data_IF_456195356066
#
_entry.id   IF_456195356066
#
_cell.length_a   1.000
_cell.length_b   1.000
_cell.length_c   1.000
_cell.angle_alpha   90.00
_cell.angle_beta   90.00
_cell.angle_gamma   90.00
#
_symmetry.space_group_name_H-M   'P 1'
#
loop_
_entity.id
_entity.type
_entity.pdbx_description
1 polymer ?
#
# COMPACT_ATOMS: atom_id res chain seq x y z
N UNK A 1 0.25 49.42 -38.29
CA UNK A 1 -1.24 48.99 -37.47
C UNK A 1 -1.08 46.92 -37.56
N UNK A 2 -0.32 46.37 -36.81
CA UNK A 2 -0.15 44.79 -36.82
C UNK A 2 -1.31 44.21 -35.98
N UNK A 3 -2.62 43.71 -36.70
CA UNK A 3 -3.42 42.98 -35.71
C UNK A 3 -3.04 41.92 -35.62
N UNK A 4 -2.35 41.32 -34.86
CA UNK A 4 -1.70 40.12 -33.69
C UNK A 4 -3.32 39.38 -33.87
N UNK A 5 -3.36 38.39 -34.84
CA UNK A 5 -4.87 37.46 -34.70
C UNK A 5 -4.20 36.29 -33.32
N UNK A 6 -4.68 36.42 -32.29
CA UNK A 6 -4.48 35.42 -31.52
C UNK A 6 -5.31 34.26 -31.89
N UNK A 7 -5.18 33.01 -32.97
CA UNK A 7 -5.13 32.07 -33.15
C UNK A 7 -5.98 31.29 -31.74
N UNK A 8 -7.09 31.74 -31.10
CA UNK A 8 -7.38 30.98 -30.19
C UNK A 8 -7.90 29.28 -30.89
N UNK A 9 -7.10 28.60 -31.04
CA UNK A 9 -7.51 27.30 -31.17
C UNK A 9 -8.34 26.15 -30.04
N UNK A 10 -9.38 26.13 -30.28
CA UNK A 10 -10.50 25.66 -29.80
C UNK A 10 -10.13 24.11 -30.03
N UNK A 11 -9.79 23.92 -28.71
CA UNK A 11 -9.68 22.61 -28.32
C UNK A 11 -10.73 21.97 -28.40
N UNK A 12 -11.16 21.48 -29.28
CA UNK A 12 -12.56 20.48 -29.97
C UNK A 12 -12.19 19.26 -28.49
N UNK A 13 -12.88 19.63 -27.47
CA UNK A 13 -13.22 18.90 -26.87
C UNK A 13 -13.96 17.28 -27.35
N UNK A 14 -13.23 16.78 -27.60
CA UNK A 14 -14.15 15.51 -28.74
C UNK A 14 -14.67 14.78 -27.43
N UNK A 15 -15.93 14.61 -27.03
CA UNK A 15 -17.18 14.38 -26.16
C UNK A 15 -17.14 12.87 -26.23
N UNK A 16 -16.00 12.21 -26.31
CA UNK A 16 -16.46 10.75 -26.62
C UNK A 16 -15.84 10.01 -25.42
N UNK A 17 -16.51 9.24 -25.16
CA UNK A 17 -16.70 8.31 -23.75
C UNK A 17 -15.09 7.15 -24.17
N UNK A 18 -14.17 7.55 -23.23
CA UNK A 18 -13.10 6.96 -23.19
C UNK A 18 -13.56 5.79 -22.48
N UNK A 19 -13.93 4.83 -23.59
CA UNK A 19 -14.16 3.43 -22.89
C UNK A 19 -13.37 3.06 -22.40
N UNK A 20 -12.13 2.73 -22.25
CA UNK A 20 -11.38 2.18 -21.39
C UNK A 20 -11.11 2.12 -20.05
N UNK A 21 -11.11 3.37 -19.64
CA UNK A 21 -11.27 4.44 -18.45
C UNK A 21 -12.67 3.57 -17.50
N UNK A 22 -14.04 3.58 -18.65
CA UNK A 22 -15.15 3.28 -17.98
C UNK A 22 -14.84 1.85 -17.69
N UNK A 23 -14.32 1.06 -18.33
CA UNK A 23 -14.43 -0.86 -18.30
C UNK A 23 -13.27 -0.74 -16.97
N UNK A 24 -12.08 -0.05 -17.14
CA UNK A 24 -11.04 -0.17 -15.88
C UNK A 24 -12.01 0.03 -14.34
N UNK A 25 -12.48 1.36 -14.45
CA UNK A 25 -13.71 2.12 -13.67
C UNK A 25 -14.76 1.34 -12.66
N UNK A 26 -15.34 -0.09 -13.81
CA UNK A 26 -16.17 -0.94 -13.45
C UNK A 26 -15.93 -1.95 -12.49
N UNK A 27 -14.04 -2.46 -13.32
CA UNK A 27 -13.75 -3.65 -13.07
C UNK A 27 -13.40 -3.03 -11.42
N UNK A 28 -12.82 -2.08 -11.14
CA UNK A 28 -12.18 -1.29 -9.24
C UNK A 28 -13.59 -1.69 -8.79
N UNK A 29 -14.74 -1.11 -8.98
CA UNK A 29 -15.68 -1.12 -7.94
C UNK A 29 -16.40 -2.95 -7.93
N UNK A 30 -16.04 -3.81 -9.18
CA UNK A 30 -16.55 -5.08 -9.13
C UNK A 30 -15.58 -5.51 -7.65
N UNK A 31 -14.32 -5.60 -7.68
CA UNK A 31 -13.13 -5.96 -6.66
C UNK A 31 -13.51 -5.48 -5.57
N UNK A 32 -13.90 -4.08 -5.43
CA UNK A 32 -14.32 -3.70 -4.04
C UNK A 32 -15.21 -4.21 -3.19
N UNK A 33 -15.96 -4.83 -4.17
CA UNK A 33 -17.38 -5.10 -3.64
C UNK A 33 -17.11 -6.62 -2.93
N UNK A 34 -15.73 -7.83 -4.29
CA UNK A 34 -15.29 -8.69 -3.88
C UNK A 34 -14.51 -9.15 -2.74
N UNK A 35 -13.56 -7.57 -2.29
CA UNK A 35 -12.67 -7.61 -1.06
C UNK A 35 -13.54 -7.43 0.03
N UNK A 36 -14.80 -6.73 0.26
CA UNK A 36 -15.56 -6.81 1.53
C UNK A 36 -16.11 -7.62 2.04
N UNK A 37 -16.67 -8.64 0.46
CA UNK A 37 -16.94 -10.14 0.57
C UNK A 37 -16.26 -10.75 1.39
N UNK A 38 -15.08 -11.18 1.23
CA UNK A 38 -14.15 -12.22 1.40
C UNK A 38 -13.03 -11.54 2.24
N UNK A 39 -12.72 -11.16 4.03
CA UNK A 39 -12.29 -10.45 4.14
C UNK A 39 -10.49 -11.54 4.62
N UNK A 40 -11.03 -12.50 4.95
CA UNK A 40 -9.82 -13.34 5.57
C UNK A 40 -9.05 -13.52 4.43
N UNK A 41 -9.83 -14.22 2.97
CA UNK A 41 -9.29 -14.72 1.87
C UNK A 41 -8.03 -13.71 1.43
N UNK A 42 -8.35 -11.96 1.01
CA UNK A 42 -7.72 -11.35 1.31
C UNK A 42 -6.60 -10.85 1.76
N UNK A 43 -6.22 -11.28 3.13
CA UNK A 43 -5.51 -10.98 3.92
C UNK A 43 -4.20 -12.90 2.99
N UNK A 44 -4.70 -13.64 2.90
CA UNK A 44 -4.27 -14.40 2.39
C UNK A 44 -3.48 -14.25 1.33
N UNK A 45 -4.58 -13.72 0.21
CA UNK A 45 -3.98 -13.46 -1.10
C UNK A 45 -2.43 -12.28 -0.88
N UNK A 46 -2.98 -11.29 0.00
CA UNK A 46 -1.61 -10.41 0.35
C UNK A 46 -0.44 -11.10 1.13
N UNK A 47 -0.66 -12.07 1.58
CA UNK A 47 1.04 -12.74 2.36
C UNK A 47 1.03 -13.50 1.35
N UNK A 48 0.55 -14.26 0.20
CA UNK A 48 1.04 -14.76 -0.63
C UNK A 48 1.77 -13.64 -1.47
N UNK A 49 1.25 -12.40 -1.87
CA UNK A 49 2.10 -11.90 -2.61
C UNK A 49 3.37 -11.53 -2.50
N UNK A 50 3.34 -11.00 -0.63
CA UNK A 50 4.17 -10.79 0.27
C UNK A 50 5.52 -11.42 -0.27
N UNK A 51 4.95 -12.77 0.47
CA UNK A 51 6.27 -14.19 0.38
C UNK A 51 6.98 -13.81 -1.40
N UNK A 52 6.03 -13.83 -2.81
CA UNK A 52 6.08 -13.70 -4.01
C UNK A 52 7.39 -12.81 -4.10
N UNK A 53 6.86 -11.59 -3.60
CA UNK A 53 7.57 -10.55 -4.05
C UNK A 53 9.23 -10.49 -3.03
N UNK A 54 9.40 -10.93 -1.55
CA UNK A 54 10.62 -11.81 -0.92
C UNK A 54 11.15 -12.46 -2.03
N UNK A 55 10.81 -13.02 -2.98
CA UNK A 55 11.66 -14.54 -4.37
C UNK A 55 12.10 -14.06 -4.82
N UNK A 56 11.63 -12.63 -5.14
CA UNK A 56 11.48 -11.59 -6.57
C UNK A 56 12.84 -10.70 -5.78
N UNK A 57 12.57 -10.10 -5.09
CA UNK A 57 13.67 -9.54 -5.04
C UNK A 57 14.97 -10.13 -4.47
N UNK A 58 14.94 -11.22 -3.72
CA UNK A 58 16.15 -12.05 -3.25
C UNK A 58 16.95 -12.66 -4.88
N UNK A 59 16.12 -13.06 -5.58
CA UNK A 59 16.65 -12.93 -7.28
C UNK A 59 16.94 -11.90 -7.64
N UNK A 60 16.77 -10.72 -8.22
CA UNK A 60 16.87 -9.97 -7.93
C UNK A 60 18.49 -9.32 -7.69
N UNK A 61 18.19 -9.88 -6.44
CA UNK A 61 20.04 -9.28 -5.34
C UNK A 61 20.68 -10.25 -6.20
N UNK A 62 20.65 -11.81 -6.10
CA UNK A 62 21.52 -12.46 -6.55
C UNK A 62 22.21 -12.00 -7.85
N UNK A 63 21.51 -12.08 -9.08
CA UNK A 63 22.07 -11.15 -9.79
C UNK A 63 22.42 -10.16 -9.87
N UNK A 64 22.81 -8.90 -9.54
CA UNK A 64 23.23 -7.47 -8.68
C UNK A 64 24.54 -8.27 -7.96
N UNK A 65 24.47 -9.10 -7.11
CA UNK A 65 25.08 -9.70 -6.38
C UNK A 65 26.60 -9.96 -7.57
N UNK A 66 26.27 -11.23 -8.59
CA UNK A 66 27.37 -11.71 -9.33
C UNK A 66 27.58 -10.40 -10.37
N UNK A 67 27.04 -9.78 -10.58
CA UNK A 67 27.26 -8.27 -11.18
C UNK A 67 28.21 -7.51 -10.98
N UNK A 68 27.96 -7.28 -9.58
CA UNK A 68 29.02 -6.18 -8.69
C UNK A 68 30.25 -7.09 -8.31
N UNK A 69 29.98 -8.42 -8.69
CA UNK A 69 31.46 -8.65 -8.57
C UNK A 69 32.65 -8.76 -10.14
N UNK A 70 32.31 -8.88 -11.03
CA UNK A 70 32.62 -8.05 -11.86
C UNK A 70 33.63 -6.62 -12.16
N UNK A 71 32.51 -6.21 -11.54
CA UNK A 71 33.25 -4.81 -11.54
C UNK A 71 33.84 -3.94 -10.28
N UNK A 72 33.18 -4.13 -9.47
CA UNK A 72 33.70 -4.05 -7.94
C UNK A 72 34.29 -4.71 -6.96
N UNK A 73 35.75 -4.27 -6.34
CA UNK A 73 35.94 -5.29 -5.49
C UNK A 73 34.84 -5.06 -3.61
N UNK A 74 33.99 -4.55 -3.60
CA UNK A 74 32.91 -4.33 -2.79
C UNK A 74 32.38 -5.19 -2.14
N UNK A 75 32.13 -5.53 -0.61
CA UNK A 75 30.88 -6.37 -0.42
C UNK A 75 30.11 -6.75 -0.75
N UNK A 76 30.28 -7.66 -2.17
CA UNK A 76 29.08 -8.80 -2.75
C UNK A 76 28.43 -9.78 -2.01
N UNK A 77 29.54 -10.30 -0.98
CA UNK A 77 28.79 -11.17 -0.08
C UNK A 77 27.66 -10.56 0.79
N UNK A 78 27.92 -9.83 1.27
CA UNK A 78 26.72 -9.09 1.88
C UNK A 78 25.37 -8.93 1.26
N UNK A 79 25.48 -8.33 -0.12
CA UNK A 79 24.17 -8.65 -0.98
C UNK A 79 23.60 -10.05 -1.30
N UNK A 80 25.16 -10.69 -1.57
CA UNK A 80 24.49 -12.39 -1.65
C UNK A 80 23.71 -13.46 -0.63
N UNK A 81 24.33 -12.77 0.32
CA UNK A 81 23.51 -13.04 1.77
C UNK A 81 22.17 -12.91 2.17
N UNK A 82 22.04 -11.29 1.79
CA UNK A 82 20.76 -10.81 2.07
C UNK A 82 19.74 -11.36 1.16
N UNK A 83 20.34 -11.70 -0.23
CA UNK A 83 19.55 -12.23 -1.03
C UNK A 83 18.75 -13.85 -0.90
N UNK A 84 19.79 -14.60 -0.40
CA UNK A 84 19.31 -15.60 -0.11
C UNK A 84 18.58 -15.71 1.20
N UNK A 85 18.59 -14.80 2.30
CA UNK A 85 17.58 -14.46 3.22
C UNK A 85 16.48 -14.63 2.66
N UNK A 86 16.00 -13.90 1.36
CA UNK A 86 14.97 -13.09 1.32
C UNK A 86 14.33 -14.09 0.62
N UNK A 87 14.88 -15.21 0.05
CA UNK A 87 14.29 -15.84 -0.78
C UNK A 87 13.69 -16.81 -0.10
N UNK A 88 14.54 -17.38 1.25
CA UNK A 88 14.26 -18.65 2.62
C UNK A 88 12.64 -17.72 3.03
N UNK A 89 12.99 -16.42 3.39
CA UNK A 89 11.72 -15.66 3.38
C UNK A 89 10.55 -16.17 3.19
N UNK A 90 10.29 -15.65 1.46
CA UNK A 90 9.39 -16.19 0.84
C UNK A 90 9.10 -17.34 0.46
N UNK A 91 9.79 -18.11 0.30
CA UNK A 91 9.95 -19.52 0.67
C UNK A 91 8.68 -19.93 1.97
N UNK A 92 8.96 -19.47 2.71
CA UNK A 92 8.60 -19.76 4.15
C UNK A 92 7.60 -19.27 4.34
N UNK A 93 7.13 -18.24 3.92
CA UNK A 93 5.84 -17.55 3.71
C UNK A 93 4.75 -18.27 3.06
N UNK A 94 4.87 -18.43 1.94
CA UNK A 94 4.31 -19.41 0.75
C UNK A 94 3.74 -20.25 1.58
N UNK A 95 4.63 -21.66 2.07
CA UNK A 95 4.53 -22.90 2.36
C UNK A 95 3.40 -22.59 3.91
N UNK A 96 3.74 -21.47 5.12
CA UNK A 96 2.81 -21.15 5.82
C UNK A 96 1.75 -20.19 5.72
N UNK A 97 0.95 -20.01 4.75
CA UNK A 97 0.28 -19.40 4.94
C UNK A 97 -0.85 -18.50 5.90
N UNK A 98 -1.12 -19.39 6.51
CA UNK A 98 -2.02 -18.93 8.01
C UNK A 98 -0.98 -18.70 8.76
N UNK A 99 -0.20 -19.03 9.70
CA UNK A 99 1.08 -18.51 10.11
C UNK A 99 1.63 -17.42 9.83
N UNK A 100 1.89 -16.99 8.63
CA UNK A 100 2.95 -16.23 8.14
C UNK A 100 1.83 -14.75 8.16
N UNK A 101 0.61 -14.97 7.79
CA UNK A 101 -0.52 -13.91 8.08
C UNK A 101 -0.83 -13.35 9.70
N UNK A 102 -0.63 -14.37 10.48
CA UNK A 102 -0.48 -14.05 12.09
C UNK A 102 0.17 -13.25 12.20
N UNK A 103 1.46 -13.58 11.68
CA UNK A 103 3.05 -13.35 12.20
C UNK A 103 3.01 -11.83 12.00
N UNK A 104 2.39 -11.53 10.49
CA UNK A 104 2.39 -9.93 9.57
C UNK A 104 1.08 -9.45 9.79
N UNK A 105 0.04 -9.80 11.03
CA UNK A 105 -0.90 -9.45 11.64
C UNK A 105 -0.44 -8.46 13.18
N UNK A 106 0.61 -9.06 13.50
CA UNK A 106 1.42 -9.10 14.90
C UNK A 106 2.22 -8.02 14.45
N UNK A 107 3.25 -8.25 13.23
CA UNK A 107 4.27 -7.35 13.05
C UNK A 107 3.66 -5.55 13.16
N UNK A 108 2.50 -5.52 11.96
CA UNK A 108 1.69 -4.43 11.91
C UNK A 108 1.22 -4.00 12.83
N UNK A 109 0.48 -4.37 14.05
CA UNK A 109 -0.16 -4.16 15.57
C UNK A 109 0.42 -3.48 16.31
N UNK A 110 2.14 -3.82 16.31
CA UNK A 110 3.25 -3.65 17.21
C UNK A 110 3.93 -2.08 16.00
N UNK A 111 3.80 -1.87 14.76
CA UNK A 111 4.05 -1.26 14.50
C UNK A 111 3.32 0.47 14.65
N UNK A 112 2.00 -0.17 14.46
CA UNK A 112 0.90 1.12 14.75
C UNK A 112 1.30 1.42 16.15
N UNK A 113 1.39 0.71 16.79
CA UNK A 113 1.38 1.08 18.59
C UNK A 113 2.78 2.53 18.57
N UNK A 114 3.70 1.68 17.83
CA UNK A 114 5.12 2.03 17.99
C UNK A 114 4.90 3.76 17.39
N UNK A 115 4.05 3.67 16.11
CA UNK A 115 4.52 5.01 15.28
C UNK A 115 3.50 5.51 16.04
N UNK A 116 2.32 5.25 15.83
CA UNK A 116 1.15 6.39 17.30
C UNK A 116 1.68 6.87 18.59
N UNK A 117 2.43 6.29 19.33
CA UNK A 117 3.33 6.89 20.07
C UNK A 117 4.08 7.73 20.08
N UNK A 118 5.08 7.28 19.05
CA UNK A 118 6.49 8.16 18.07
C UNK A 118 5.48 9.73 17.63
N UNK A 119 4.36 9.62 16.98
CA UNK A 119 3.24 10.24 16.36
C UNK A 119 2.83 11.54 17.52
N UNK A 120 2.39 11.13 18.61
CA UNK A 120 1.93 11.92 19.50
C UNK A 120 3.59 12.60 19.99
N UNK A 121 4.18 12.38 20.51
CA UNK A 121 5.40 13.52 20.62
C UNK A 121 5.55 14.08 19.97
N UNK A 122 5.49 13.58 18.38
CA UNK A 122 6.02 14.73 17.13
C UNK A 122 5.14 15.88 17.15
N UNK A 123 3.78 15.61 16.99
CA UNK A 123 2.73 16.47 17.36
C UNK A 123 3.05 17.58 18.22
N UNK A 124 3.04 17.36 19.35
CA UNK A 124 3.05 18.31 20.65
C UNK A 124 4.36 18.99 20.33
N UNK A 125 5.31 19.03 19.61
CA UNK A 125 6.63 19.54 19.35
C UNK A 125 6.03 20.58 17.89
N UNK A 126 5.60 20.22 17.08
CA UNK A 126 5.52 20.99 15.57
C UNK A 126 4.03 21.90 15.65
N UNK A 127 3.21 21.00 15.98
CA UNK A 127 1.60 21.55 15.63
C UNK A 127 1.40 22.93 16.43
N UNK A 128 2.38 23.84 17.02
CA UNK A 128 1.55 24.35 18.91
C UNK A 128 0.52 25.14 17.50
N UNK A 129 0.74 25.58 16.51
CA UNK A 129 0.35 26.77 15.40
C UNK A 129 -1.29 26.98 15.28
N UNK A 130 -1.82 25.76 14.86
CA UNK A 130 -3.08 25.32 14.88
C UNK A 130 -3.89 24.35 15.87
N UNK A 131 -4.16 24.82 16.88
CA UNK A 131 -5.35 23.92 17.60
C UNK A 131 -6.28 23.01 16.88
N UNK A 132 -6.91 23.30 16.32
CA UNK A 132 -7.87 21.86 15.90
C UNK A 132 -6.95 20.62 15.03
N UNK A 133 -6.03 21.46 14.13
CA UNK A 133 -5.28 20.04 13.63
C UNK A 133 -4.36 18.91 15.10
N UNK A 134 -3.85 19.87 15.75
CA UNK A 134 -3.29 19.20 16.70
C UNK A 134 -4.54 18.42 17.63
N UNK A 135 -5.58 18.96 18.10
CA UNK A 135 -6.03 18.03 18.59
C UNK A 135 -6.67 16.80 17.90
N UNK A 136 -7.21 16.89 16.65
CA UNK A 136 -7.14 15.76 15.77
C UNK A 136 -6.36 14.89 15.83
N UNK A 137 -5.40 15.31 15.28
CA UNK A 137 -3.64 14.35 15.38
C UNK A 137 -3.71 13.60 16.42
N UNK A 138 -3.56 14.24 17.85
CA UNK A 138 -3.84 13.66 18.88
C UNK A 138 -5.20 12.22 18.96
N UNK A 139 -5.96 12.79 18.66
CA UNK A 139 -7.17 11.60 18.95
C UNK A 139 -6.92 10.84 17.71
N UNK A 140 -6.43 11.01 16.89
CA UNK A 140 -6.41 9.88 15.53
C UNK A 140 -5.59 8.81 16.05
N UNK A 141 -4.45 9.46 16.47
CA UNK A 141 -2.94 8.80 17.51
C UNK A 141 -3.57 7.59 18.57
N UNK A 142 -3.96 8.71 19.43
CA UNK A 142 -5.19 7.35 20.38
C UNK A 142 -5.77 6.32 20.03
N UNK A 143 -6.42 6.65 18.43
CA UNK A 143 -7.30 5.49 18.20
C UNK A 143 -6.29 4.51 17.37
N UNK A 144 -5.67 4.63 17.03
CA UNK A 144 -4.19 3.62 16.38
C UNK A 144 -3.42 3.28 17.07
N UNK A 145 -3.22 4.03 18.67
CA UNK A 145 -2.73 2.40 19.84
C UNK A 145 -4.41 1.79 19.93
N UNK A 146 -5.54 2.06 20.51
CA UNK A 146 -6.36 1.36 20.23
C UNK A 146 -6.68 0.34 19.56
N UNK A 147 -6.70 0.31 17.75
CA UNK A 147 -6.38 -0.29 17.51
C UNK A 147 -5.02 -1.28 16.99
N UNK A 148 -4.23 -0.87 17.01
CA UNK A 148 -3.11 -1.29 17.32
C UNK A 148 -3.30 -2.37 18.44
N UNK A 149 -3.94 -2.21 19.86
CA UNK A 149 -3.60 -3.45 20.68
C UNK A 149 -5.39 -4.36 20.33
N UNK A 150 -6.12 -3.97 19.55
CA UNK A 150 -7.48 -4.89 19.13
C UNK A 150 -6.90 -5.49 18.27
N UNK A 151 -5.55 -5.57 17.41
CA UNK A 151 -5.00 -6.05 16.71
C UNK A 151 -4.26 -7.46 16.88
N UNK A 152 -3.57 -6.58 18.22
CA UNK A 152 -2.39 -8.36 19.16
C UNK A 152 -4.12 -9.49 19.45
N UNK A 153 -5.49 -8.93 19.96
CA UNK A 153 -6.23 -9.82 20.64
C UNK A 153 -6.76 -10.79 19.62
N UNK A 154 -7.27 -9.77 18.35
CA UNK A 154 -7.83 -10.35 17.61
C UNK A 154 -8.00 -10.40 16.44
N UNK A 155 -6.96 -11.31 15.14
CA UNK A 155 -5.86 -11.47 14.16
C UNK A 155 -7.59 -10.78 12.98
N UNK A 156 -8.53 -11.49 13.35
CA UNK A 156 -9.47 -11.60 12.24
C UNK A 156 -10.23 -9.87 12.28
N UNK A 157 -9.87 -9.06 13.41
CA UNK A 157 -10.47 -7.46 13.23
C UNK A 157 -9.50 -7.14 12.06
N UNK A 158 -8.34 -7.43 12.12
CA UNK A 158 -6.86 -7.25 11.24
C UNK A 158 -7.75 -7.27 10.06
N UNK A 159 -8.40 -8.59 9.14
CA UNK A 159 -8.87 -8.95 8.19
C UNK A 159 -9.84 -8.09 7.86
N UNK A 160 -10.72 -7.70 8.56
CA UNK A 160 -11.81 -6.96 8.03
C UNK A 160 -11.38 -5.54 7.62
N UNK A 161 -10.31 -4.72 8.72
CA UNK A 161 -9.84 -3.60 8.72
C UNK A 161 -9.02 -3.34 7.40
N UNK A 162 -8.34 -4.08 7.14
CA UNK A 162 -7.90 -4.45 5.95
C UNK A 162 -8.37 -4.11 4.81
N UNK A 163 -9.39 -5.23 4.59
CA UNK A 163 -10.08 -5.53 3.53
C UNK A 163 -11.39 -3.93 3.64
N UNK A 164 -11.81 -3.71 5.05
CA UNK A 164 -12.54 -2.18 4.67
C UNK A 164 -11.59 -1.18 3.63
N UNK A 165 -10.35 -0.97 4.27
CA UNK A 165 -9.37 0.10 3.44
C UNK A 165 -9.08 -0.12 2.36
N UNK A 166 -8.99 -1.08 1.51
CA UNK A 166 -8.65 -1.60 0.78
C UNK A 166 -9.52 -1.39 0.05
N UNK A 167 -10.84 -1.69 0.13
CA UNK A 167 -12.06 -1.80 -0.74
C UNK A 167 -12.41 -0.50 -0.78
N UNK A 168 -12.11 0.60 -0.11
CA UNK A 168 -12.33 1.70 -0.20
C UNK A 168 -12.11 2.65 -0.86
N UNK A 169 -10.22 2.26 -0.88
CA UNK A 169 -9.62 2.87 -2.16
C UNK A 169 -9.59 2.68 -3.42
N UNK A 170 -10.60 1.14 -3.77
CA UNK A 170 -10.71 0.64 -4.97
C UNK A 170 -12.04 1.36 -5.36
N UNK A 171 -12.46 1.93 -4.49
CA UNK A 171 -13.94 2.33 -4.61
C UNK A 171 -14.12 3.78 -5.41
N UNK A 172 -12.99 4.66 -4.55
CA UNK A 172 -12.29 5.81 -4.50
C UNK A 172 -11.75 5.62 -6.59
N UNK A 173 -10.62 4.64 -6.83
CA UNK A 173 -10.31 4.80 -8.23
C UNK A 173 -11.14 4.52 -9.16
N UNK A 174 -12.31 3.54 -8.56
CA UNK A 174 -13.61 3.22 -9.60
C UNK A 174 -14.16 4.73 -9.68
N UNK A 175 -14.54 4.72 -9.04
CA UNK A 175 -15.11 6.80 -9.20
C UNK A 175 -14.47 7.53 -9.77
N UNK A 176 -13.08 8.07 -9.70
CA UNK A 176 -12.23 8.38 -10.57
C UNK A 176 -11.94 8.13 -11.92
N UNK A 177 -11.32 6.70 -12.02
CA UNK A 177 -11.84 6.67 -13.67
C UNK A 177 -13.08 6.45 -14.23
N UNK A 178 -14.34 6.79 -13.62
CA UNK A 178 -15.55 6.61 -14.11
C UNK A 178 -15.84 8.08 -14.71
N UNK A 179 -15.39 8.94 -13.52
CA UNK A 179 -15.39 10.30 -13.79
C UNK A 179 -14.37 10.94 -14.83
N UNK A 180 -12.80 10.21 -15.22
CA UNK A 180 -12.51 10.35 -16.48
C UNK A 180 -12.96 10.23 -17.93
N UNK A 181 -13.35 8.87 -17.60
CA UNK A 181 -14.12 8.41 -18.77
C UNK A 181 -15.53 9.56 -19.50
N UNK A 182 -16.27 10.35 -18.55
CA UNK A 182 -17.14 10.88 -18.80
C UNK A 182 -16.91 11.93 -19.48
N UNK A 183 -15.36 12.73 -18.68
CA UNK A 183 -15.31 13.86 -19.08
C UNK A 183 -14.05 13.51 -20.59
#
# INVERSE_FOLDING_TARGET
>A
VIIINLGVTKMSQNNRIKWPSLVIGVIFLIIAVFIMSFPQENLFIITWLIGLLFIINGFMELVMSVNMRKHTNQNSVFIMLTAIINIIIGIVIMLNIVTSTTFIIYLFAVWFIIHAVLAIFTVTQLERSNRLLHTISIFINILEIILGILLLFNPIIAAVLVSFVLAFVFVIIGISQIIIALS
#
